data_IF_411776657678
#
_entry.id   IF_411776657678
#
_cell.length_a   1.000
_cell.length_b   1.000
_cell.length_c   1.000
_cell.angle_alpha   90.00
_cell.angle_beta   90.00
_cell.angle_gamma   90.00
#
_symmetry.space_group_name_H-M   'P 1'
#
loop_
_entity.id
_entity.type
_entity.pdbx_description
1 polymer ?
#
# COMPACT_ATOMS: atom_id res chain seq x y z
N UNK A 1 29.57 -16.53 -2.79
CA UNK A 1 28.16 -16.19 -1.93
C UNK A 1 27.48 -15.16 -2.19
N UNK A 2 26.88 -15.29 -3.25
CA UNK A 2 25.75 -14.13 -3.45
C UNK A 2 24.72 -14.04 -2.97
N UNK A 3 24.43 -12.87 -2.09
CA UNK A 3 23.32 -12.65 -1.42
C UNK A 3 21.90 -12.77 -2.44
N UNK A 4 21.62 -13.27 -2.73
CA UNK A 4 20.18 -13.44 -3.57
C UNK A 4 19.20 -11.89 -2.60
N UNK A 5 19.25 -11.06 -3.64
CA UNK A 5 18.58 -9.81 -3.00
C UNK A 5 17.05 -10.29 -3.52
N UNK A 6 16.39 -10.41 -3.07
CA UNK A 6 14.92 -10.57 -3.09
C UNK A 6 14.76 -9.17 -4.22
N UNK A 7 14.47 -9.30 -5.34
CA UNK A 7 14.04 -7.86 -6.41
C UNK A 7 12.34 -8.18 -5.72
N UNK A 8 12.56 -6.65 -5.09
CA UNK A 8 11.51 -5.56 -4.70
C UNK A 8 10.36 -5.88 -5.87
N UNK A 9 9.35 -6.37 -5.85
CA UNK A 9 8.27 -6.02 -6.69
C UNK A 9 8.19 -4.64 -7.77
N UNK A 10 8.30 -3.44 -6.04
CA UNK A 10 7.65 -2.10 -6.30
C UNK A 10 9.02 -1.27 -6.01
N UNK A 11 9.69 -0.85 -6.83
CA UNK A 11 10.36 0.35 -6.82
C UNK A 11 10.14 1.88 -6.49
N UNK A 12 9.90 1.94 -5.07
CA UNK A 12 9.56 3.10 -4.80
C UNK A 12 10.17 4.77 -4.78
N UNK A 13 9.42 5.55 -5.80
CA UNK A 13 9.91 6.33 -6.56
C UNK A 13 10.15 8.20 -5.55
N UNK A 14 8.74 8.09 -5.48
CA UNK A 14 8.33 9.42 -4.60
C UNK A 14 7.22 9.43 -3.99
N UNK A 15 7.67 9.92 -2.61
CA UNK A 15 6.47 10.48 -1.69
C UNK A 15 5.49 11.13 -2.77
N UNK A 16 4.00 10.77 -2.30
CA UNK A 16 2.77 11.39 -3.16
C UNK A 16 2.22 12.52 -2.03
N UNK A 17 1.67 11.83 -1.00
CA UNK A 17 1.12 12.51 0.27
C UNK A 17 0.64 11.54 1.27
N UNK A 18 1.07 12.48 2.39
CA UNK A 18 0.59 11.86 4.03
C UNK A 18 -1.05 12.05 4.22
N UNK A 19 -1.71 10.91 4.83
CA UNK A 19 -2.66 11.18 5.60
C UNK A 19 -2.50 11.01 6.95
N UNK A 20 -3.50 10.75 7.97
CA UNK A 20 -3.69 10.43 9.43
C UNK A 20 -3.13 9.49 9.38
N UNK A 21 -3.81 8.19 8.65
CA UNK A 21 -3.53 7.47 8.71
C UNK A 21 -2.54 6.09 7.61
N UNK A 22 -2.19 6.83 7.02
CA UNK A 22 -1.46 6.28 5.94
C UNK A 22 -0.33 7.55 5.25
N UNK A 23 0.82 6.99 4.46
CA UNK A 23 1.55 7.49 4.03
C UNK A 23 1.07 6.91 2.19
N UNK A 24 1.08 7.56 0.78
CA UNK A 24 0.95 7.63 0.19
C UNK A 24 2.34 7.85 -0.97
N UNK A 25 2.42 6.58 -2.02
CA UNK A 25 4.14 6.72 -2.35
C UNK A 25 3.66 6.47 -3.44
N UNK A 26 4.40 6.94 -4.88
CA UNK A 26 4.37 6.32 -6.40
C UNK A 26 6.04 5.64 -6.34
N UNK A 27 5.47 3.97 -7.17
CA UNK A 27 6.43 3.63 -7.08
C UNK A 27 6.25 3.00 -8.01
N UNK A 28 6.90 2.16 -8.96
CA UNK A 28 7.35 1.39 -10.34
C UNK A 28 7.01 -0.12 -10.32
N UNK A 29 5.71 -0.50 -10.47
CA UNK A 29 5.99 -2.02 -10.64
C UNK A 29 6.69 -2.84 -11.98
N UNK A 30 8.20 -3.47 -11.26
CA UNK A 30 8.94 -3.85 -12.06
C UNK A 30 8.33 -5.21 -12.73
N UNK A 31 7.38 -5.43 -12.96
CA UNK A 31 6.88 -6.30 -13.24
C UNK A 31 5.86 -6.04 -14.73
N UNK A 32 5.34 -4.89 -14.35
CA UNK A 32 4.37 -5.12 -15.51
C UNK A 32 4.90 -3.34 -16.13
N UNK A 33 5.89 -2.96 -15.34
CA UNK A 33 6.50 -1.60 -15.65
C UNK A 33 5.76 -0.17 -16.05
N UNK A 34 4.40 -0.59 -14.92
CA UNK A 34 3.13 0.58 -14.92
C UNK A 34 3.79 1.16 -13.47
N UNK A 35 3.25 3.00 -13.52
CA UNK A 35 3.35 3.39 -12.50
C UNK A 35 2.04 3.34 -11.04
N UNK A 36 2.46 2.58 -10.37
CA UNK A 36 1.21 2.13 -9.09
C UNK A 36 1.48 3.43 -8.21
N UNK A 37 0.06 3.39 -6.87
CA UNK A 37 0.55 4.17 -6.16
C UNK A 37 0.28 3.54 -4.55
N UNK A 38 1.08 3.47 -3.23
CA UNK A 38 1.61 2.49 -2.32
C UNK A 38 0.71 2.95 -1.61
N UNK A 39 -0.01 2.52 -1.12
CA UNK A 39 -0.70 3.26 0.15
C UNK A 39 -0.12 2.43 1.61
N UNK A 40 1.08 2.60 2.27
CA UNK A 40 1.51 2.29 3.23
C UNK A 40 0.70 3.04 4.92
N UNK A 41 -0.27 2.19 5.07
CA UNK A 41 -0.45 1.99 6.55
C UNK A 41 0.02 2.50 7.45
N UNK A 42 0.06 3.43 8.71
CA UNK A 42 1.07 3.65 9.85
C UNK A 42 0.10 2.76 10.71
N UNK A 43 1.18 1.70 11.19
CA UNK A 43 1.11 0.53 12.27
C UNK A 43 1.29 1.69 13.68
N UNK A 44 0.19 2.70 14.23
CA UNK A 44 -0.33 3.40 15.39
C UNK A 44 0.40 3.04 16.53
N UNK A 45 -0.17 3.43 17.61
CA UNK A 45 0.49 3.29 19.06
C UNK A 45 0.88 1.98 19.01
N UNK A 46 1.83 1.26 20.01
CA UNK A 46 2.21 -0.50 20.39
C UNK A 46 0.56 -1.04 20.96
N UNK A 47 -0.53 -0.14 21.19
CA UNK A 47 -1.59 -0.90 21.60
C UNK A 47 -2.32 -1.03 20.39
N UNK A 48 -2.55 0.20 19.48
CA UNK A 48 -2.99 -0.56 18.06
C UNK A 48 -2.31 -1.23 17.03
N UNK A 49 -0.62 -1.37 17.47
CA UNK A 49 -0.04 -2.68 16.77
C UNK A 49 -0.70 -4.19 17.41
N UNK A 50 -0.82 -4.35 18.59
CA UNK A 50 -1.29 -5.53 19.55
C UNK A 50 -2.79 -5.99 19.16
N UNK A 51 -3.87 -4.43 18.54
CA UNK A 51 -4.72 -5.23 17.91
C UNK A 51 -5.12 -5.66 16.90
N UNK A 52 -3.88 -5.89 16.54
CA UNK A 52 -3.29 -6.63 14.73
C UNK A 52 -3.56 -5.51 13.52
N UNK A 53 -4.71 -6.01 12.47
CA UNK A 53 -4.81 -5.09 11.31
C UNK A 53 -6.14 -4.44 11.82
N UNK A 54 -5.90 -3.15 11.52
CA UNK A 54 -7.25 -2.25 11.89
C UNK A 54 -8.36 -2.45 10.58
N UNK A 55 -9.27 -2.62 11.39
CA UNK A 55 -10.51 -3.38 10.57
C UNK A 55 -10.81 -2.19 9.41
N UNK A 56 -10.36 -0.98 9.86
CA UNK A 56 -11.07 0.10 8.86
C UNK A 56 -10.67 -0.47 7.48
N UNK A 57 -9.07 -0.37 7.54
CA UNK A 57 -8.63 -0.97 6.69
C UNK A 57 -8.42 -2.12 5.52
N UNK A 58 -9.12 -3.47 6.54
CA UNK A 58 -9.51 -4.43 6.12
C UNK A 58 -10.87 -3.89 4.98
N UNK A 59 -12.03 -3.42 5.36
CA UNK A 59 -13.13 -2.85 5.29
C UNK A 59 -12.63 -2.31 4.15
N UNK A 60 -11.76 -1.34 3.86
CA UNK A 60 -11.33 -0.29 2.71
C UNK A 60 -11.22 -1.48 1.91
N UNK A 61 -9.75 -2.68 1.91
CA UNK A 61 -9.44 -3.27 0.86
C UNK A 61 -10.87 -4.46 0.09
N UNK A 62 -11.51 -4.26 1.11
CA UNK A 62 -13.05 -5.53 0.71
C UNK A 62 -13.89 -4.54 -0.33
N UNK A 63 -14.16 -3.41 -0.13
CA UNK A 63 -14.81 -2.57 -1.01
C UNK A 63 -14.16 -1.92 -1.90
N UNK A 64 -12.91 -2.18 -2.28
CA UNK A 64 -12.04 -1.68 -3.26
C UNK A 64 -11.83 -2.93 -4.31
N UNK A 65 -11.84 -4.21 -3.60
CA UNK A 65 -12.07 -5.16 -4.52
C UNK A 65 -13.41 -5.70 -4.95
N UNK A 66 -14.70 -5.43 -4.40
CA UNK A 66 -15.77 -5.66 -4.80
C UNK A 66 -16.36 -4.52 -5.80
N UNK A 67 -16.03 -3.10 -5.99
CA UNK A 67 -16.47 -2.14 -6.75
C UNK A 67 -15.56 -2.07 -7.87
N UNK A 68 -16.38 -2.21 -9.00
CA UNK A 68 -15.96 -1.87 -10.18
C UNK A 68 -16.67 -0.81 -11.09
N UNK A 69 -16.16 0.00 -11.01
CA UNK A 69 -16.47 1.38 -11.52
C UNK A 69 -16.24 2.21 -12.62
N UNK A 70 -15.93 2.87 -13.94
CA UNK A 70 -14.78 4.22 -13.77
C UNK A 70 -14.49 5.05 -13.44
N UNK A 71 -15.14 5.68 -12.20
CA UNK A 71 -15.47 6.90 -11.09
C UNK A 71 -15.22 6.29 -9.85
N UNK A 72 -14.89 5.27 -9.40
CA UNK A 72 -14.27 4.99 -8.43
C UNK A 72 -13.03 3.68 -8.82
N UNK A 73 -12.17 4.13 -7.39
CA UNK A 73 -10.90 3.64 -7.34
C UNK A 73 -11.07 2.18 -6.76
N UNK A 74 -10.63 0.87 -7.61
CA UNK A 74 -10.88 -0.58 -7.06
C UNK A 74 -9.26 -1.32 -7.89
#
# INVERSE_FOLDING_TARGET
MSKDAAKNRYEKIKHLGEGQFANVYKAKDTETNEFVAIKKIKLGSRHEAMDGVNRTALREIKLLQELHHDNIIG
#
